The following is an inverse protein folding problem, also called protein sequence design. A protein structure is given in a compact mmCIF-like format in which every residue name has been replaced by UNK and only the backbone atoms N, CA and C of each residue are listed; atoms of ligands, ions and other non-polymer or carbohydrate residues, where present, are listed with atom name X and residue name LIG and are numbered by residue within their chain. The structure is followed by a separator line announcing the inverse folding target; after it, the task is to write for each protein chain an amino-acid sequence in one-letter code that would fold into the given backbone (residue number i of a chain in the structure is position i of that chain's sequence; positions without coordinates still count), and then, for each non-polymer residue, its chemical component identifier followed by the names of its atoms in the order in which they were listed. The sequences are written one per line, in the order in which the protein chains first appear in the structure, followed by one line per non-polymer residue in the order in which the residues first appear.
data_IF_316306562948
#
_entry.id   IF_316306562948
#
_cell.length_a   1.000
_cell.length_b   1.000
_cell.length_c   1.000
_cell.angle_alpha   90.00
_cell.angle_beta   90.00
_cell.angle_gamma   90.00
#
_symmetry.space_group_name_H-M   'P 1'
#
loop_
_entity.id
_entity.type
_entity.pdbx_description
1 polymer ?
#
# COMPACT_ATOMS: atom_id res chain seq x y z
N UNK A 1 43.33 -36.76 -48.72
CA UNK A 1 43.99 -35.93 -48.58
C UNK A 1 43.39 -34.67 -48.08
N UNK A 2 43.38 -34.13 -46.27
CA UNK A 2 42.56 -33.90 -44.89
C UNK A 2 43.11 -32.54 -45.58
N UNK A 3 42.54 -31.41 -45.38
CA UNK A 3 43.15 -29.94 -45.16
C UNK A 3 42.25 -29.52 -43.92
N UNK A 4 43.26 -29.39 -42.83
CA UNK A 4 42.88 -28.54 -41.64
C UNK A 4 42.85 -27.21 -41.45
N UNK A 5 41.61 -26.98 -41.74
CA UNK A 5 41.42 -25.14 -41.57
C UNK A 5 41.56 -25.10 -39.97
N UNK A 6 42.79 -24.62 -39.54
CA UNK A 6 43.37 -23.80 -38.48
C UNK A 6 42.58 -22.70 -37.96
N UNK A 7 41.29 -22.21 -37.35
CA UNK A 7 41.01 -21.44 -36.42
C UNK A 7 41.57 -20.53 -35.69
N UNK A 8 42.34 -18.97 -36.13
CA UNK A 8 42.91 -18.37 -35.26
C UNK A 8 42.01 -18.24 -34.35
N UNK A 9 42.22 -18.04 -33.09
CA UNK A 9 41.38 -17.58 -31.59
C UNK A 9 41.46 -15.62 -32.03
N UNK A 10 40.85 -14.98 -32.19
CA UNK A 10 41.44 -13.62 -31.76
C UNK A 10 40.68 -13.41 -30.35
N UNK A 11 41.43 -13.48 -29.36
CA UNK A 11 41.57 -12.85 -28.33
C UNK A 11 41.20 -10.89 -28.31
N UNK A 12 39.76 -11.16 -28.16
CA UNK A 12 38.92 -9.84 -28.03
C UNK A 12 38.93 -9.77 -26.39
N UNK A 13 39.48 -9.44 -25.94
CA UNK A 13 39.55 -8.21 -24.47
C UNK A 13 38.34 -7.35 -24.77
N UNK A 14 37.10 -8.36 -24.64
CA UNK A 14 35.81 -7.49 -24.53
C UNK A 14 35.93 -6.45 -22.98
N UNK A 15 35.88 -5.88 -23.25
CA UNK A 15 36.30 -4.78 -21.84
C UNK A 15 34.88 -4.68 -21.67
N UNK A 16 33.94 -5.80 -20.49
CA UNK A 16 33.04 -5.03 -20.35
C UNK A 16 32.67 -3.92 -19.34
N UNK A 17 32.51 -2.99 -20.38
CA UNK A 17 32.33 -1.47 -20.15
C UNK A 17 30.93 -1.50 -18.70
N UNK A 18 30.86 -1.46 -17.79
CA UNK A 18 29.74 -1.88 -16.79
C UNK A 18 29.00 -0.69 -17.47
N UNK A 19 28.09 -0.51 -17.90
CA UNK A 19 26.89 -0.28 -18.59
C UNK A 19 26.71 0.41 -17.24
N UNK A 20 26.26 2.23 -17.32
CA UNK A 20 25.89 2.74 -15.96
C UNK A 20 24.44 2.35 -15.82
N UNK A 21 23.35 1.91 -15.12
CA UNK A 21 22.15 1.98 -14.52
C UNK A 21 21.93 2.89 -14.22
N UNK A 22 20.23 3.47 -14.01
CA UNK A 22 19.58 4.25 -13.91
C UNK A 22 18.60 4.03 -12.83
N UNK A 23 18.91 4.21 -11.08
CA UNK A 23 18.08 4.23 -10.47
C UNK A 23 16.31 4.78 -10.66
N UNK A 24 15.92 4.51 -11.10
CA UNK A 24 14.01 5.50 -11.08
C UNK A 24 13.61 5.35 -10.59
N UNK A 25 12.96 6.39 -9.57
CA UNK A 25 11.85 6.49 -8.55
C UNK A 25 10.64 7.22 -8.93
N UNK A 26 10.12 6.22 -8.75
CA UNK A 26 8.21 7.19 -8.72
C UNK A 26 7.63 7.14 -7.65
N UNK A 27 6.98 8.48 -7.31
CA UNK A 27 5.62 8.53 -6.45
C UNK A 27 4.54 8.43 -7.42
N UNK A 28 3.81 7.40 -7.03
CA UNK A 28 2.45 6.94 -7.90
C UNK A 28 1.16 6.99 -6.96
N UNK A 29 -0.02 7.12 -7.01
CA UNK A 29 -1.15 7.36 -6.81
C UNK A 29 -2.25 6.38 -7.40
N UNK A 30 -2.92 4.98 -6.88
CA UNK A 30 -4.02 4.39 -7.67
C UNK A 30 -5.00 3.95 -6.90
N UNK A 31 -6.20 3.89 -7.70
CA UNK A 31 -7.52 3.57 -7.65
C UNK A 31 -7.15 1.85 -7.57
N UNK A 32 -6.72 1.38 -6.06
CA UNK A 32 -7.26 -0.05 -5.65
C UNK A 32 -8.41 -0.57 -6.00
N UNK A 33 -9.92 -0.42 -6.79
CA UNK A 33 -10.49 -0.92 -6.45
C UNK A 33 -10.76 -2.04 -7.72
N UNK A 34 -9.77 -1.41 -8.67
CA UNK A 34 -9.68 -1.91 -9.76
C UNK A 34 -8.94 -2.79 -10.04
N UNK A 35 -8.12 -3.19 -9.58
CA UNK A 35 -6.99 -4.46 -8.94
C UNK A 35 -6.43 -5.24 -7.69
N UNK A 36 -5.97 -6.14 -8.11
CA UNK A 36 -6.23 -7.48 -6.94
C UNK A 36 -5.07 -7.20 -6.39
N UNK A 37 -4.54 -6.15 -6.16
CA UNK A 37 -3.33 -5.62 -5.13
C UNK A 37 -1.95 -4.77 -5.88
N UNK A 38 -1.20 -4.67 -5.75
CA UNK A 38 -0.34 -4.30 -5.85
C UNK A 38 0.65 -5.07 -6.52
N UNK A 39 1.11 -5.91 -5.82
CA UNK A 39 1.84 -7.01 -6.22
C UNK A 39 1.51 -8.35 -7.31
N UNK A 40 2.17 -8.18 -8.17
CA UNK A 40 1.92 -9.01 -9.56
C UNK A 40 1.93 -10.39 -9.36
N UNK A 41 0.44 -10.94 -10.06
CA UNK A 41 -0.03 -12.14 -9.67
C UNK A 41 -0.52 -12.69 -10.99
N UNK A 42 -0.24 -13.69 -11.45
CA UNK A 42 -0.14 -15.00 -13.03
C UNK A 42 -1.93 -14.83 -12.82
N UNK A 43 -2.49 -14.15 -14.02
CA UNK A 43 -3.40 -14.35 -14.72
C UNK A 43 -4.25 -13.00 -14.28
N UNK A 44 -4.12 -12.14 -13.32
CA UNK A 44 -5.07 -11.19 -12.22
C UNK A 44 -4.39 -9.70 -12.46
N UNK A 45 -5.16 -8.99 -12.53
CA UNK A 45 -5.04 -7.59 -12.58
C UNK A 45 -4.48 -6.62 -11.73
N UNK A 46 -2.88 -6.17 -11.43
CA UNK A 46 -2.91 -5.71 -10.37
C UNK A 46 -1.64 -4.33 -10.74
N UNK A 47 -1.75 -3.62 -9.97
CA UNK A 47 -1.11 -2.33 -9.91
C UNK A 47 0.67 -2.53 -10.39
N UNK A 48 1.32 -3.70 -10.11
CA UNK A 48 2.45 -3.73 -10.99
C UNK A 48 2.70 -4.48 -12.10
N UNK A 49 1.51 -4.85 -12.56
CA UNK A 49 1.11 -5.48 -14.20
C UNK A 49 0.97 -4.24 -15.29
N UNK A 50 -0.22 -3.73 -14.60
CA UNK A 50 -0.58 -2.10 -14.98
C UNK A 50 0.80 -1.04 -15.42
N UNK A 51 1.23 -0.68 -14.24
CA UNK A 51 2.27 -0.11 -14.08
C UNK A 51 3.47 -0.39 -15.04
N UNK A 52 3.58 -1.66 -15.09
CA UNK A 52 5.12 -2.28 -15.82
C UNK A 52 4.68 -2.15 -17.45
N UNK A 53 3.49 -2.43 -17.79
CA UNK A 53 3.00 -2.16 -19.30
C UNK A 53 3.37 -1.18 -19.78
N UNK A 54 3.45 0.22 -19.21
CA UNK A 54 3.15 1.36 -19.39
C UNK A 54 4.58 1.74 -19.59
N UNK A 55 5.98 1.50 -18.47
CA UNK A 55 7.29 1.30 -18.82
C UNK A 55 7.77 0.68 -19.54
N UNK A 56 7.19 -0.33 -20.00
CA UNK A 56 8.16 -1.14 -20.54
C UNK A 56 7.95 -0.36 -22.45
N UNK A 57 6.82 0.27 -22.41
CA UNK A 57 7.00 1.20 -23.74
C UNK A 57 8.78 2.19 -24.24
N UNK A 58 9.00 2.83 -22.91
CA UNK A 58 10.10 3.11 -22.45
C UNK A 58 11.45 2.30 -22.57
N UNK A 59 11.23 1.52 -21.25
CA UNK A 59 12.73 0.72 -20.81
C UNK A 59 12.20 -0.67 -21.14
N UNK A 60 13.22 -0.76 -21.92
CA UNK A 60 13.01 -2.36 -22.71
C UNK A 60 13.77 -2.93 -21.63
N UNK A 61 14.44 -2.78 -20.69
CA UNK A 61 15.84 -3.89 -19.48
C UNK A 61 14.70 -3.88 -18.11
N UNK A 62 13.73 -3.17 -18.28
CA UNK A 62 13.09 -3.26 -16.57
C UNK A 62 12.47 -4.74 -16.38
N UNK A 63 13.30 -5.40 -15.44
CA UNK A 63 12.86 -6.59 -14.69
C UNK A 63 12.28 -6.86 -13.64
N UNK A 64 12.17 -5.56 -12.92
CA UNK A 64 11.75 -5.73 -11.25
C UNK A 64 11.21 -4.37 -11.06
N UNK A 65 9.72 -4.35 -10.28
CA UNK A 65 9.43 -2.93 -10.07
C UNK A 65 9.13 -3.53 -7.96
N UNK A 66 9.85 -2.55 -7.53
CA UNK A 66 10.22 -2.68 -6.30
C UNK A 66 9.51 -1.73 -5.52
N UNK A 67 8.39 -1.91 -5.10
CA UNK A 67 7.01 -1.40 -4.16
C UNK A 67 7.63 -0.96 -2.56
N UNK A 68 7.17 -0.07 -2.51
CA UNK A 68 7.47 0.41 -0.60
C UNK A 68 6.57 -0.16 0.05
N UNK A 69 5.51 -0.34 -0.41
CA UNK A 69 4.69 -1.41 0.54
C UNK A 69 3.71 -1.90 -0.24
N UNK A 70 3.27 -3.66 0.09
CA UNK A 70 2.27 -4.13 -0.90
C UNK A 70 0.97 -3.62 0.15
N UNK A 71 -0.12 -3.25 -1.17
CA UNK A 71 -1.28 -3.56 -0.54
C UNK A 71 -2.39 -4.43 -1.17
N UNK A 72 -3.16 -4.78 -0.41
CA UNK A 72 -4.22 -5.88 -0.91
C UNK A 72 -5.32 -5.28 -1.97
N UNK A 73 -5.83 -5.97 -2.56
CA UNK A 73 -6.86 -6.36 -3.62
C UNK A 73 -8.12 -5.35 -2.86
N UNK A 74 -8.04 -4.19 -3.21
CA UNK A 74 -9.14 -3.51 -3.69
C UNK A 74 -8.52 -1.68 -2.82
N UNK A 75 -7.34 -2.13 -2.40
CA UNK A 75 -6.30 -0.98 -1.41
C UNK A 75 -6.08 0.13 -2.56
N UNK A 76 -6.36 1.10 -1.76
CA UNK A 76 -5.65 2.70 -2.90
C UNK A 76 -4.18 2.91 -1.89
N UNK A 77 -4.12 3.76 -3.11
CA UNK A 77 -2.78 4.83 -2.58
C UNK A 77 -2.98 6.42 -2.81
N UNK A 78 -2.68 7.08 -2.04
CA UNK A 78 -2.06 8.54 -2.55
C UNK A 78 -0.61 8.40 -2.67
N UNK A 79 0.22 8.02 -1.73
CA UNK A 79 1.39 8.15 -1.75
C UNK A 79 1.99 6.89 -1.91
N UNK A 80 2.28 6.15 -3.04
CA UNK A 80 2.91 4.95 -2.82
C UNK A 80 4.08 5.33 -3.15
N UNK A 81 5.80 4.49 -3.16
CA UNK A 81 6.93 4.69 -3.71
C UNK A 81 7.06 3.43 -4.65
N UNK A 82 7.81 3.31 -5.48
CA UNK A 82 8.33 2.35 -6.39
C UNK A 82 9.84 2.75 -6.94
N UNK A 83 10.36 2.04 -7.44
CA UNK A 83 11.81 2.21 -7.75
C UNK A 83 12.01 1.09 -8.65
N UNK A 84 13.19 0.98 -9.82
CA UNK A 84 13.32 -0.08 -10.56
C UNK A 84 14.92 0.48 -11.29
N UNK A 85 15.42 -0.24 -11.78
CA UNK A 85 16.87 0.05 -12.67
C UNK A 85 16.64 -0.02 -14.02
N UNK A 86 17.37 0.88 -14.97
CA UNK A 86 17.34 0.25 -16.31
C UNK A 86 18.85 1.31 -16.68
N UNK A 87 19.26 1.06 -18.21
CA UNK A 87 20.22 1.51 -18.59
C UNK A 87 20.11 2.28 -19.52
N UNK A 88 18.51 2.59 -19.42
CA UNK A 88 18.46 3.94 -20.71
C UNK A 88 18.35 5.27 -20.01
N UNK A 89 18.57 5.87 -20.57
CA UNK A 89 18.82 7.52 -19.88
C UNK A 89 17.68 8.40 -20.30
N UNK A 90 15.98 8.63 -19.80
CA UNK A 90 15.15 9.34 -20.59
C UNK A 90 14.64 10.25 -19.73
N UNK A 91 14.27 10.98 -20.04
CA UNK A 91 13.37 12.27 -19.75
C UNK A 91 12.33 11.91 -19.07
N UNK A 92 12.46 11.78 -17.61
CA UNK A 92 11.66 10.99 -16.93
C UNK A 92 10.24 11.89 -16.72
N UNK A 93 10.05 13.51 -17.14
CA UNK A 93 9.08 14.42 -17.05
C UNK A 93 7.98 13.78 -18.54
N UNK A 94 8.63 13.98 -19.58
CA UNK A 94 8.10 13.13 -20.53
C UNK A 94 7.41 11.72 -20.56
N UNK A 95 8.11 10.97 -19.62
CA UNK A 95 7.37 9.22 -19.41
C UNK A 95 6.23 9.71 -18.80
N UNK A 96 6.47 10.19 -17.54
CA UNK A 96 5.25 11.02 -16.75
C UNK A 96 4.11 11.31 -17.33
N UNK A 97 4.54 12.67 -18.22
CA UNK A 97 3.22 12.67 -18.30
C UNK A 97 2.31 11.90 -19.79
N UNK A 98 3.65 11.07 -20.62
CA UNK A 98 2.44 10.21 -21.16
C UNK A 98 1.89 9.03 -20.58
N UNK A 99 2.37 8.77 -19.36
CA UNK A 99 1.78 7.30 -18.89
C UNK A 99 0.68 8.07 -17.88
N UNK A 100 0.76 9.39 -17.38
CA UNK A 100 -0.65 9.78 -16.71
C UNK A 100 -1.33 10.64 -17.75
N UNK A 101 -1.39 10.75 -18.82
CA UNK A 101 -2.53 10.52 -20.17
C UNK A 101 -2.88 9.23 -20.69
N UNK A 102 -2.44 8.02 -20.34
CA UNK A 102 -2.95 6.80 -21.27
C UNK A 102 -3.00 5.77 -19.88
N UNK A 103 -3.03 6.05 -18.90
CA UNK A 103 -3.30 5.50 -17.44
C UNK A 103 -4.77 6.14 -17.15
N UNK A 104 -5.80 5.22 -17.02
CA UNK A 104 -7.40 5.48 -15.93
C UNK A 104 -6.84 5.43 -14.44
N UNK A 105 -6.19 4.24 -13.90
CA UNK A 105 -6.33 4.19 -12.55
C UNK A 105 -4.86 4.46 -12.03
N UNK A 106 -3.75 4.68 -12.40
CA UNK A 106 -2.54 4.71 -11.95
C UNK A 106 -2.17 6.49 -12.59
N UNK A 107 -1.65 7.31 -11.33
CA UNK A 107 -0.86 8.75 -12.20
C UNK A 107 -0.03 8.25 -11.04
N UNK A 108 1.05 9.12 -12.17
CA UNK A 108 2.49 9.27 -11.63
C UNK A 108 2.93 10.50 -11.19
N UNK A 109 3.00 11.29 -9.58
CA UNK A 109 2.76 12.13 -9.04
C UNK A 109 4.43 12.93 -9.25
N UNK A 110 5.34 12.32 -8.74
CA UNK A 110 6.59 12.08 -9.29
C UNK A 110 7.50 11.43 -9.67
N UNK A 111 8.45 11.40 -10.72
CA UNK A 111 9.46 10.61 -11.38
C UNK A 111 10.77 11.13 -11.82
N UNK A 112 11.41 10.35 -10.41
CA UNK A 112 13.16 10.98 -10.97
C UNK A 112 14.11 9.74 -10.70
N UNK A 113 15.18 10.39 -11.40
CA UNK A 113 16.29 9.82 -11.08
C UNK A 113 17.84 10.10 -9.69
N UNK A 114 17.23 8.70 -8.75
CA UNK A 114 18.10 8.56 -7.95
C UNK A 114 19.66 8.68 -8.06
N UNK A 115 20.00 9.23 -7.81
CA UNK A 115 22.04 9.13 -7.54
C UNK A 115 22.24 8.38 -6.34
N UNK A 116 21.83 8.02 -5.46
CA UNK A 116 21.72 7.10 -4.31
C UNK A 116 21.37 5.97 -4.52
N UNK A 117 21.88 4.70 -3.66
CA UNK A 117 21.06 3.96 -3.92
C UNK A 117 19.87 3.35 -2.90
N UNK A 118 18.85 4.16 -3.96
CA UNK A 118 17.38 4.66 -3.29
C UNK A 118 17.00 2.66 -3.53
N UNK A 119 16.32 2.34 -2.00
CA UNK A 119 15.12 1.14 -2.52
C UNK A 119 13.68 1.35 -1.65
N UNK A 120 12.62 1.73 -2.78
CA UNK A 120 11.56 2.06 -1.93
C UNK A 120 11.09 1.15 -0.76
N UNK A 121 11.92 0.08 -0.50
CA UNK A 121 10.64 -0.87 0.66
C UNK A 121 12.08 -0.19 1.89
N UNK A 122 13.58 -0.38 1.43
CA UNK A 122 14.33 -1.19 2.64
C UNK A 122 14.57 0.65 3.10
N UNK A 123 14.36 1.57 2.50
CA UNK A 123 14.79 3.23 2.88
C UNK A 123 13.85 3.24 3.54
N UNK A 124 12.79 3.18 3.23
CA UNK A 124 11.43 3.94 4.21
C UNK A 124 11.31 3.59 5.29
N UNK A 125 11.86 4.99 6.07
CA UNK A 125 11.26 4.98 7.70
C UNK A 125 9.96 5.16 8.61
N UNK A 126 9.18 5.14 7.84
CA UNK A 126 7.86 5.68 8.11
C UNK A 126 7.11 5.42 7.49
N UNK A 127 5.51 4.79 7.41
CA UNK A 127 4.35 4.48 6.52
C UNK A 127 3.31 5.03 7.01
N UNK A 128 2.53 6.13 6.35
CA UNK A 128 0.86 6.29 6.87
C UNK A 128 0.08 5.75 5.95
N UNK A 129 -1.22 5.12 6.80
CA UNK A 129 -2.35 4.82 6.55
C UNK A 129 -3.34 5.36 6.82
N UNK A 130 -4.39 5.76 6.38
CA UNK A 130 -6.03 6.45 6.01
C UNK A 130 -6.81 5.21 5.98
N UNK A 131 -7.98 5.31 6.96
CA UNK A 131 -9.02 4.15 6.66
C UNK A 131 -10.29 5.32 7.03
N UNK A 132 -11.00 5.46 5.70
CA UNK A 132 -12.58 6.21 5.89
C UNK A 132 -13.60 5.43 5.46
N UNK A 133 -14.07 5.53 6.88
CA UNK A 133 -15.18 4.67 6.74
C UNK A 133 -16.67 5.81 7.14
N UNK A 134 -18.24 5.19 7.02
CA UNK A 134 -19.11 5.82 7.39
C UNK A 134 -20.07 5.04 7.80
N UNK A 135 -20.91 5.07 9.40
CA UNK A 135 -22.12 4.57 9.54
C UNK A 135 -23.48 4.90 9.16
N UNK A 136 -23.13 5.95 8.08
CA UNK A 136 -24.65 6.24 7.26
C UNK A 136 -24.72 5.61 6.12
N UNK A 137 -25.42 5.48 5.48
CA UNK A 137 -25.71 5.13 3.58
C UNK A 137 -25.23 5.54 2.60
N UNK A 138 -24.60 5.40 2.17
CA UNK A 138 -23.09 5.89 1.17
C UNK A 138 -24.34 6.03 -0.20
N UNK A 139 -23.53 7.60 -0.95
CA UNK A 139 -24.10 7.01 -2.03
C UNK A 139 -23.15 6.59 -3.29
N UNK A 140 -24.07 6.05 -3.94
CA UNK A 140 -23.11 4.24 -4.59
C UNK A 140 -21.85 5.16 -5.78
N UNK A 141 -21.57 6.39 -5.79
CA UNK A 141 -20.35 6.43 -6.58
C UNK A 141 -19.19 6.59 -5.22
N UNK A 142 -19.45 6.46 -4.05
CA UNK A 142 -18.47 6.77 -3.01
C UNK A 142 -17.87 4.76 -2.55
N UNK A 143 -18.85 4.06 -3.15
CA UNK A 143 -19.01 2.72 -2.27
C UNK A 143 -17.71 2.12 -2.60
N UNK A 144 -16.62 2.88 -3.29
CA UNK A 144 -15.33 2.22 -3.75
C UNK A 144 -14.57 2.64 -3.36
N UNK A 145 -14.67 4.07 -2.63
CA UNK A 145 -13.98 4.66 -1.80
C UNK A 145 -14.25 4.89 -0.23
N UNK A 146 -15.48 4.91 0.18
CA UNK A 146 -15.30 4.83 1.66
C UNK A 146 -16.00 2.94 2.36
N UNK A 147 -15.74 2.97 3.21
CA UNK A 147 -16.06 1.99 3.81
C UNK A 147 -17.64 2.18 4.23
N UNK A 148 -18.76 1.33 4.14
CA UNK A 148 -19.65 1.31 5.22
C UNK A 148 -19.19 -0.04 5.97
N UNK A 149 -19.71 0.88 7.15
CA UNK A 149 -20.07 -0.23 8.26
C UNK A 149 -21.34 -0.19 8.71
N UNK A 150 -22.43 -1.09 9.08
CA UNK A 150 -23.33 -1.27 9.26
C UNK A 150 -24.13 -0.84 10.50
N UNK A 151 -23.48 -0.82 11.79
CA UNK A 151 -23.61 -0.27 12.92
C UNK A 151 -23.23 0.60 13.55
N UNK A 152 -23.75 1.19 14.67
CA UNK A 152 -23.20 3.10 15.08
C UNK A 152 -21.59 2.32 15.76
N UNK A 153 -20.66 3.53 16.19
CA UNK A 153 -19.76 2.90 16.66
C UNK A 153 -19.59 3.85 17.88
N UNK A 154 -18.74 3.80 18.81
CA UNK A 154 -18.59 4.63 19.95
C UNK A 154 -17.02 5.06 19.68
N UNK A 155 -16.77 6.27 19.37
CA UNK A 155 -15.58 6.91 18.79
C UNK A 155 -14.67 7.30 20.17
N UNK A 156 -15.35 7.23 21.02
CA UNK A 156 -14.31 7.40 22.44
C UNK A 156 -13.63 5.87 22.11
N UNK A 157 -14.71 4.91 22.65
CA UNK A 157 -14.00 3.69 22.72
C UNK A 157 -12.87 2.99 21.26
N UNK A 158 -13.28 3.34 20.12
CA UNK A 158 -12.41 3.29 18.92
C UNK A 158 -11.12 4.05 19.02
N UNK A 159 -10.79 5.57 19.94
CA UNK A 159 -9.53 5.95 20.61
C UNK A 159 -9.14 5.35 21.25
N UNK A 160 -9.82 4.77 22.68
CA UNK A 160 -9.40 4.09 23.43
C UNK A 160 -8.02 3.12 22.58
N UNK A 161 -9.14 2.26 21.54
CA UNK A 161 -8.14 0.98 21.33
C UNK A 161 -7.22 1.84 20.44
N UNK A 162 -7.47 2.51 19.46
CA UNK A 162 -5.98 2.78 18.87
C UNK A 162 -5.08 3.42 20.13
N UNK A 163 -5.16 3.89 21.08
CA UNK A 163 -4.18 4.59 22.20
C UNK A 163 -3.70 3.49 22.54
N UNK A 164 -3.95 2.27 22.44
CA UNK A 164 -3.65 0.55 23.01
C UNK A 164 -2.23 0.15 21.88
N UNK A 165 -2.82 0.63 20.33
CA UNK A 165 -1.58 0.04 19.92
C UNK A 165 -0.35 0.78 19.19
N UNK A 166 -0.78 2.47 20.44
CA UNK A 166 0.66 3.21 20.02
C UNK A 166 1.89 2.48 20.24
N UNK A 167 2.98 2.84 19.83
CA UNK A 167 4.51 1.80 20.62
C UNK A 167 4.53 0.57 20.01
N UNK A 168 5.68 -0.13 20.66
CA UNK A 168 6.70 -1.43 19.94
C UNK A 168 5.58 -2.29 21.04
N UNK A 169 4.66 -3.35 20.14
CA UNK A 169 4.17 -4.52 19.97
C UNK A 169 4.22 -5.62 19.06
N UNK A 170 4.09 -6.84 19.93
CA UNK A 170 3.99 -8.11 18.62
C UNK A 170 2.53 -8.08 18.20
N UNK A 171 2.65 -7.53 16.89
CA UNK A 171 1.33 -7.53 16.42
C UNK A 171 0.92 -8.89 15.62
N UNK A 172 1.32 -9.93 15.64
CA UNK A 172 1.11 -11.36 15.33
C UNK A 172 -0.32 -11.75 15.09
N UNK A 173 -1.61 -11.34 16.04
CA UNK A 173 -2.87 -11.38 16.33
C UNK A 173 -3.07 -10.87 15.55
N UNK A 174 -2.64 -9.53 14.54
CA UNK A 174 -3.37 -8.87 13.15
C UNK A 174 -2.59 -9.04 12.15
N UNK A 175 -1.83 -10.43 12.29
CA UNK A 175 -1.08 -10.93 10.80
C UNK A 175 -2.16 -11.40 10.11
N UNK A 176 -2.73 -11.90 8.43
CA UNK A 176 -2.67 -12.84 8.00
C UNK A 176 -1.73 -14.19 8.08
N UNK A 177 -2.67 -14.87 8.79
CA UNK A 177 -1.51 -16.47 8.18
C UNK A 177 -1.34 -17.08 7.04
N UNK A 178 -0.15 -17.95 6.98
CA UNK A 178 0.91 -17.89 6.21
C UNK A 178 1.45 -17.11 5.86
N UNK A 179 1.95 -15.79 6.48
CA UNK A 179 3.07 -15.00 5.80
C UNK A 179 4.10 -15.42 6.46
N UNK A 180 5.23 -15.58 5.45
CA UNK A 180 6.86 -15.60 5.89
C UNK A 180 7.48 -13.97 6.35
N UNK A 181 7.53 -13.91 7.70
CA UNK A 181 8.21 -12.44 8.13
C UNK A 181 8.94 -13.17 8.83
N UNK A 182 9.69 -12.19 9.15
CA UNK A 182 11.67 -12.24 10.38
C UNK A 182 10.95 -12.25 11.69
N UNK A 183 10.13 -11.50 11.81
CA UNK A 183 9.53 -10.84 13.04
C UNK A 183 7.87 -10.34 12.80
N UNK A 184 7.21 -10.27 13.59
CA UNK A 184 5.86 -9.59 14.02
C UNK A 184 5.86 -8.12 15.03
N UNK A 185 7.30 -8.09 15.11
CA UNK A 185 7.44 -6.43 16.60
C UNK A 185 7.11 -5.87 14.63
N UNK A 186 6.47 -4.73 15.71
CA UNK A 186 5.98 -3.18 14.59
C UNK A 186 6.43 -2.47 15.73
N UNK A 187 6.48 -0.90 15.17
CA UNK A 187 6.23 0.19 16.10
C UNK A 187 5.23 0.90 15.65
N UNK A 188 4.24 1.50 16.15
CA UNK A 188 3.33 2.72 15.87
C UNK A 188 3.70 4.05 16.37
N UNK A 189 3.93 4.85 15.49
CA UNK A 189 4.09 5.90 16.14
C UNK A 189 2.97 7.03 16.78
N UNK A 190 1.73 6.66 15.73
CA UNK A 190 0.46 7.70 15.94
C UNK A 190 -0.76 6.78 15.22
N UNK A 191 -1.68 7.13 15.87
CA UNK A 191 -3.28 6.15 15.95
C UNK A 191 -3.96 7.36 16.08
N UNK A 192 -4.93 7.60 15.34
CA UNK A 192 -6.25 8.70 15.78
C UNK A 192 -7.46 8.53 14.56
N UNK A 193 -8.57 9.06 15.06
CA UNK A 193 -9.81 8.76 14.88
C UNK A 193 -10.16 10.28 14.69
N UNK A 194 -10.66 10.87 13.60
CA UNK A 194 -10.68 12.03 13.05
C UNK A 194 -12.69 12.27 12.51
N UNK A 195 -13.20 12.90 12.56
CA UNK A 195 -14.64 13.06 11.79
C UNK A 195 -14.71 14.46 11.03
N UNK A 196 -15.71 14.16 10.01
CA UNK A 196 -15.66 15.45 8.65
C UNK A 196 -17.04 15.08 8.28
N UNK A 197 -17.44 16.41 7.49
CA UNK A 197 -18.81 16.45 7.27
C UNK A 197 -18.46 16.32 5.48
N UNK A 198 -19.17 15.57 4.86
CA UNK A 198 -18.89 15.07 3.26
C UNK A 198 -20.27 15.87 2.71
N UNK A 199 -20.46 17.02 2.13
CA UNK A 199 -21.34 17.21 1.05
C UNK A 199 -21.85 16.36 0.29
N UNK A 200 -23.13 15.97 0.02
CA UNK A 200 -23.85 15.06 -1.64
C UNK A 200 -23.31 15.85 -2.89
N UNK A 201 -22.53 15.24 -3.62
CA UNK A 201 -22.85 16.04 -5.28
C UNK A 201 -23.99 16.62 -5.51
N UNK A 202 -25.37 15.49 -5.37
CA UNK A 202 -26.22 15.66 -6.00
C UNK A 202 -27.66 15.94 -4.88
N UNK A 203 -27.19 16.01 -4.23
CA UNK A 203 -28.06 16.77 -2.96
C UNK A 203 -26.86 17.80 -1.95
N UNK A 204 -27.01 19.22 -2.21
CA UNK A 204 -26.45 20.04 -1.46
C UNK A 204 -26.45 20.42 -0.03
N UNK A 205 -28.21 20.05 0.08
CA UNK A 205 -28.55 19.69 1.34
C UNK A 205 -28.42 18.91 2.35
N UNK A 206 -27.89 17.96 1.55
CA UNK A 206 -27.26 16.62 2.45
C UNK A 206 -25.76 16.35 2.78
N UNK A 207 -25.93 16.05 3.96
CA UNK A 207 -24.33 15.55 4.20
C UNK A 207 -24.39 14.48 4.65
N UNK A 208 -23.02 13.70 4.59
CA UNK A 208 -22.45 12.37 5.75
C UNK A 208 -21.96 12.74 6.12
N UNK A 209 -21.78 12.18 7.11
CA UNK A 209 -20.75 11.81 8.57
C UNK A 209 -19.82 10.57 8.02
N UNK A 210 -18.62 11.53 8.02
CA UNK A 210 -17.11 10.65 7.63
C UNK A 210 -16.31 10.34 8.37
N UNK A 211 -15.91 9.43 8.94
CA UNK A 211 -14.94 8.75 9.86
C UNK A 211 -13.53 8.76 9.30
N UNK A 212 -12.19 9.26 9.65
CA UNK A 212 -11.04 8.70 9.03
C UNK A 212 -9.89 8.44 10.66
N UNK A 213 -9.75 6.92 10.45
CA UNK A 213 -8.65 6.84 11.10
C UNK A 213 -7.25 6.87 10.54
N UNK A 214 -6.20 7.25 10.90
CA UNK A 214 -5.10 7.39 10.60
C UNK A 214 -3.96 6.80 11.53
N UNK A 215 -3.20 5.60 10.81
CA UNK A 215 -2.67 5.14 11.78
C UNK A 215 -1.07 5.29 11.07
N UNK A 216 0.11 5.78 11.71
CA UNK A 216 1.64 5.85 11.10
C UNK A 216 2.57 4.79 12.06
N UNK A 217 3.63 3.88 11.06
CA UNK A 217 4.47 2.96 12.01
C UNK A 217 5.91 2.74 11.27
N UNK A 218 6.50 2.34 12.06
CA UNK A 218 8.05 1.58 11.08
C UNK A 218 7.70 1.14 9.82
N UNK A 219 6.58 0.25 9.85
CA UNK A 219 6.16 -0.96 9.09
C UNK A 219 4.92 -1.90 9.15
N UNK A 220 4.75 -2.54 8.54
CA UNK A 220 3.19 -3.14 8.72
C UNK A 220 3.40 -4.71 8.41
N UNK A 221 2.29 -5.84 9.21
CA UNK A 221 2.69 -6.71 8.21
C UNK A 221 1.46 -7.19 7.51
N UNK A 222 1.12 -8.24 7.07
CA UNK A 222 0.02 -8.53 5.75
C UNK A 222 -1.40 -8.34 6.42
N UNK A 223 -2.07 -7.87 5.82
CA UNK A 223 -3.51 -7.00 6.46
C UNK A 223 -3.44 -6.45 8.08
N UNK A 224 -2.35 -6.05 8.67
CA UNK A 224 -2.39 -5.75 9.94
C UNK A 224 -3.35 -4.68 9.95
N UNK A 225 -3.15 -3.52 9.48
CA UNK A 225 -4.01 -2.64 9.77
C UNK A 225 -5.67 -2.51 9.36
N UNK A 226 -6.38 -3.43 8.59
CA UNK A 226 -7.69 -4.03 8.55
C UNK A 226 -7.92 -5.16 9.28
N UNK A 227 -7.04 -5.91 10.14
CA UNK A 227 -7.17 -6.42 11.30
C UNK A 227 -7.21 -5.81 12.34
N UNK A 228 -6.79 -4.72 12.61
CA UNK A 228 -6.89 -3.37 13.89
C UNK A 228 -8.02 -3.42 13.56
N UNK A 229 -8.65 -2.15 12.59
CA UNK A 229 -9.64 -1.54 12.20
C UNK A 229 -10.86 -2.31 12.38
N UNK A 230 -10.90 -3.48 12.04
CA UNK A 230 -12.15 -4.56 12.16
C UNK A 230 -12.13 -5.24 13.79
N UNK A 231 -11.21 -5.20 14.57
CA UNK A 231 -10.93 -5.78 15.87
C UNK A 231 -11.38 -4.20 16.93
N UNK A 232 -11.17 -3.40 16.19
CA UNK A 232 -11.84 -1.64 16.82
C UNK A 232 -13.40 -1.76 16.86
N UNK A 233 -13.94 -1.98 15.45
CA UNK A 233 -14.79 -1.52 14.85
C UNK A 233 -15.81 -2.95 15.70
N UNK A 234 -15.11 -4.04 15.58
CA UNK A 234 -16.35 -4.88 16.86
C UNK A 234 -16.48 -4.39 17.96
N UNK A 235 -15.30 -4.12 18.29
CA UNK A 235 -15.86 -4.02 20.45
C UNK A 235 -16.71 -2.29 20.40
N UNK A 236 -16.47 -1.26 19.35
CA UNK A 236 -16.85 -0.06 19.38
C UNK A 236 -18.35 -0.13 18.92
N UNK A 237 -18.79 -1.35 18.22
CA UNK A 237 -19.97 -1.69 17.78
C UNK A 237 -20.99 -1.57 19.09
N UNK A 238 -22.60 -0.81 18.53
CA UNK A 238 -23.02 -1.09 19.91
C UNK A 238 -23.84 -2.80 20.24
N UNK A 239 -23.63 -3.22 18.69
CA UNK A 239 -24.38 -4.99 19.07
C UNK A 239 -23.44 -5.76 20.25
N UNK A 240 -22.49 -5.32 20.58
CA UNK A 240 -21.59 -6.20 21.02
C UNK A 240 -21.10 -5.68 22.57
N UNK A 241 -20.91 -6.94 23.05
CA UNK A 241 -20.79 -6.81 25.10
C UNK A 241 -18.91 -6.88 24.65
N UNK A 242 -18.27 -6.86 23.90
CA UNK A 242 -16.78 -6.74 24.21
C UNK A 242 -16.68 -5.13 24.67
N UNK A 243 -15.30 -5.54 25.09
CA UNK A 243 -14.60 -4.11 25.87
C UNK A 243 -13.48 -3.47 25.30
N UNK A 244 -12.82 -2.34 25.90
CA UNK A 244 -11.34 -1.96 25.48
C UNK A 244 -10.54 -2.84 26.33
N UNK A 245 -11.14 -2.98 27.51
CA UNK A 245 -9.96 -4.21 27.87
C UNK A 245 -9.75 -5.39 27.39
N UNK A 246 -10.56 -5.83 26.41
CA UNK A 246 -10.81 -7.39 25.46
C UNK A 246 -9.89 -7.20 24.20
N UNK A 247 -9.53 -5.96 23.92
CA UNK A 247 -8.58 -5.51 22.66
C UNK A 247 -7.19 -5.12 23.40
N UNK A 248 -7.22 -5.11 24.60
CA UNK A 248 -6.04 -5.11 25.03
C UNK A 248 -5.53 -6.59 25.55
N UNK A 249 -6.31 -7.42 25.84
CA UNK A 249 -5.70 -9.18 25.74
C UNK A 249 -5.51 -9.83 24.60
N UNK A 250 -6.58 -9.27 23.60
CA UNK A 250 -5.85 -9.43 22.20
C UNK A 250 -4.54 -9.46 21.97
N UNK A 251 -4.42 -7.69 22.10
CA UNK A 251 -3.03 -7.54 21.81
C UNK A 251 -1.78 -8.00 22.52
N UNK A 252 -1.93 -8.31 24.07
CA UNK A 252 -1.00 -8.73 24.82
C UNK A 252 -0.68 -10.06 24.67
N UNK A 253 -1.96 -10.65 24.49
CA UNK A 253 -1.98 -12.50 24.62
C UNK A 253 -1.16 -13.49 23.27
N UNK A 254 -1.61 -12.27 22.08
CA UNK A 254 -0.82 -12.85 20.92
C UNK A 254 -1.56 -13.76 20.47
N UNK A 255 -2.94 -14.07 20.90
CA UNK A 255 -3.85 -15.04 20.37
C UNK A 255 -5.33 -14.51 20.23
N UNK A 256 -5.83 -15.22 18.95
CA UNK A 256 -7.19 -14.56 18.65
C UNK A 256 -8.15 -14.77 19.45
N UNK A 257 -8.78 -14.10 20.67
CA UNK A 257 -9.80 -14.54 21.83
C UNK A 257 -11.00 -14.07 21.47
N UNK A 258 -11.19 -13.64 20.39
CA UNK A 258 -12.79 -13.42 19.75
C UNK A 258 -12.67 -13.51 18.27
N UNK A 259 -13.57 -13.56 17.60
CA UNK A 259 -13.22 -13.91 15.55
C UNK A 259 -13.76 -12.11 15.47
N UNK A 260 -13.10 -11.54 14.91
CA UNK A 260 -13.11 -10.47 14.01
C UNK A 260 -12.90 -10.64 12.51
N UNK A 261 -13.75 -9.70 11.41
CA UNK A 261 -13.26 -9.84 10.14
C UNK A 261 -12.12 -9.04 9.58
N UNK A 262 -11.63 -8.80 8.65
CA UNK A 262 -10.75 -7.36 8.64
C UNK A 262 -11.98 -6.51 7.95
N UNK A 263 -11.40 -4.87 8.20
CA UNK A 263 -12.45 -4.26 7.63
C UNK A 263 -11.98 -3.98 6.51
N UNK A 264 -13.24 -3.54 5.40
CA UNK A 264 -13.31 -3.66 3.85
C UNK A 264 -12.56 -2.63 3.37
N UNK A 265 -11.60 -3.25 2.38
CA UNK A 265 -10.49 -2.46 1.65
C UNK A 265 -10.98 -1.00 0.96
N UNK A 266 -12.04 -1.19 0.78
CA UNK A 266 -12.38 0.32 0.16
C UNK A 266 -12.33 1.40 0.94
N UNK A 267 -12.13 1.43 2.13
CA UNK A 267 -11.53 2.89 2.88
C UNK A 267 -10.29 2.93 3.12
N UNK A 268 -9.40 1.48 2.77
CA UNK A 268 -8.40 1.92 3.15
C UNK A 268 -7.35 2.54 2.08
N UNK A 269 -5.87 3.46 2.72
CA UNK A 269 -5.61 3.88 1.56
C UNK A 269 -3.74 3.81 2.37
N UNK A 270 -2.81 3.54 1.65
CA UNK A 270 -1.42 4.31 1.63
C UNK A 270 -1.17 5.60 1.33
N UNK A 271 -1.69 6.43 2.35
CA UNK A 271 -1.50 7.77 2.06
C UNK A 271 0.13 7.90 1.83
N UNK A 272 0.61 8.10 2.86
CA UNK A 272 2.13 8.25 2.74
C UNK A 272 3.43 7.70 3.34
N UNK A 273 4.72 7.58 2.62
CA UNK A 273 5.84 7.42 3.01
C UNK A 273 6.85 8.15 3.22
N UNK A 274 7.87 8.05 4.50
CA UNK A 274 8.57 9.17 4.53
C UNK A 274 10.23 7.80 4.30
N UNK A 275 11.04 9.16 3.71
CA UNK A 275 12.29 8.48 4.11
C UNK A 275 13.60 9.49 4.51
#
# INVERSE_FOLDING_TARGET
MWIKKRWRCWNVNVRVSLISQYNYVLEISYDGSQYNGSQYQPNKRTVESDLKKHLIYFFKDIENLIFAGRTDAGVHAVGQYVNFTSTYKLDTNLVRLHINKHSKYIKIIEFFIDKKEFHARKSAIKREYIYLFSTEQLPVYLSNYISYMDSPVDKVVIQECLNMVIGKHDFLVFQKTGSNVLTTIREIYHAKIDEFQYKVLTDSNKSIMLNKITIQGNAFLYRMVRNIIGAIYMIASSNNKLSPNDFKKLLLQKKRIFNFKPAPSSGLYLNKIWY
#
